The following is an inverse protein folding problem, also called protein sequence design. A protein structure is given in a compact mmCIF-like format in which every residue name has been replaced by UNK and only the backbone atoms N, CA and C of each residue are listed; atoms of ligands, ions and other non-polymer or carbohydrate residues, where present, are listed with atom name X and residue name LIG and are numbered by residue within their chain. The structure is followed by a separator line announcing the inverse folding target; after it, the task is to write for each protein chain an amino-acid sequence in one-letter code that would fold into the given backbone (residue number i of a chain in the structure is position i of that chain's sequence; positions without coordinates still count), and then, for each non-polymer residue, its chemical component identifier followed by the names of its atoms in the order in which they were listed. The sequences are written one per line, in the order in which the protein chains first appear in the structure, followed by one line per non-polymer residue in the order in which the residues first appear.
data_IF_207944477257
#
_entry.id   IF_207944477257
#
_cell.length_a   1.000
_cell.length_b   1.000
_cell.length_c   1.000
_cell.angle_alpha   90.00
_cell.angle_beta   90.00
_cell.angle_gamma   90.00
#
_symmetry.space_group_name_H-M   'P 1'
#
loop_
_entity.id
_entity.type
_entity.pdbx_description
1 polymer ?
#
# COMPACT_ATOMS: atom_id res chain seq x y z
N UNK A 1 14.14 -21.24 9.20
CA UNK A 1 14.75 -21.35 7.63
C UNK A 1 13.70 -20.68 7.15
N UNK A 2 12.39 -20.15 6.78
CA UNK A 2 11.55 -19.03 6.21
C UNK A 2 12.09 -17.78 6.20
N UNK A 3 12.73 -17.36 7.24
CA UNK A 3 13.14 -15.95 7.44
C UNK A 3 14.76 -15.77 6.53
N UNK A 4 15.23 -16.80 6.79
CA UNK A 4 16.86 -16.46 6.17
C UNK A 4 15.93 -16.05 4.64
N UNK A 5 15.52 -17.03 4.09
CA UNK A 5 15.14 -17.02 2.95
C UNK A 5 14.85 -15.58 2.30
N UNK A 6 13.91 -14.67 3.16
CA UNK A 6 13.29 -13.53 2.85
C UNK A 6 14.41 -12.17 2.69
N UNK A 7 15.30 -12.57 3.52
CA UNK A 7 16.36 -11.87 3.70
C UNK A 7 17.44 -11.87 2.72
N UNK A 8 17.57 -12.95 2.09
CA UNK A 8 18.74 -13.55 1.09
C UNK A 8 17.55 -13.20 -0.34
N UNK A 9 16.43 -13.04 -0.15
CA UNK A 9 15.41 -12.57 -1.81
C UNK A 9 16.02 -11.13 -1.82
N UNK A 10 15.64 -10.85 -0.54
CA UNK A 10 15.96 -8.86 -0.60
C UNK A 10 16.95 -8.54 -0.96
N UNK A 11 18.42 -9.22 -0.57
CA UNK A 11 20.04 -8.84 -0.55
C UNK A 11 20.22 -9.34 -2.17
N UNK A 12 19.68 -10.40 -2.76
CA UNK A 12 19.46 -10.69 -4.32
C UNK A 12 19.20 -9.67 -5.35
N UNK A 13 18.17 -8.72 -5.23
CA UNK A 13 17.75 -7.82 -5.50
C UNK A 13 17.95 -6.44 -5.72
N UNK A 14 19.02 -6.24 -4.63
CA UNK A 14 19.77 -4.89 -4.85
C UNK A 14 20.63 -4.92 -5.82
N UNK A 15 21.39 -5.63 -6.18
CA UNK A 15 22.76 -5.65 -7.22
C UNK A 15 21.99 -5.64 -8.79
N UNK A 16 20.75 -6.27 -8.79
CA UNK A 16 19.90 -5.77 -10.16
C UNK A 16 19.66 -4.69 -10.76
N UNK A 17 18.92 -3.70 -9.58
CA UNK A 17 18.87 -2.37 -9.65
C UNK A 17 20.33 -1.66 -10.17
N UNK A 18 21.47 -1.96 -9.84
CA UNK A 18 22.55 -1.08 -10.11
C UNK A 18 23.16 -1.31 -11.32
N UNK A 19 22.79 -2.12 -12.10
CA UNK A 19 22.99 -2.42 -13.50
C UNK A 19 22.46 -2.13 -14.66
N UNK A 20 21.10 -1.28 -14.33
CA UNK A 20 20.57 -0.78 -15.40
C UNK A 20 20.98 1.05 -15.56
N UNK A 21 21.73 0.56 -16.35
CA UNK A 21 22.50 2.22 -17.20
C UNK A 21 20.97 2.99 -17.61
N UNK A 22 21.63 4.21 -16.95
CA UNK A 22 20.80 5.27 -17.36
C UNK A 22 19.49 5.80 -17.08
N UNK A 23 19.34 7.13 -16.13
CA UNK A 23 18.18 7.57 -15.92
C UNK A 23 17.00 7.19 -15.47
N UNK A 24 17.38 6.53 -14.68
CA UNK A 24 15.79 5.68 -14.34
C UNK A 24 15.68 6.70 -13.14
N UNK A 25 14.40 7.52 -12.73
CA UNK A 25 14.49 7.82 -11.15
C UNK A 25 13.72 7.52 -10.44
N UNK A 26 13.83 6.88 -9.15
CA UNK A 26 13.52 5.97 -8.47
C UNK A 26 12.46 7.30 -7.51
N UNK A 27 11.89 6.94 -7.11
CA UNK A 27 10.95 7.57 -5.90
C UNK A 27 10.52 6.91 -4.96
N UNK A 28 11.21 7.07 -3.56
CA UNK A 28 10.16 6.62 -2.10
C UNK A 28 9.38 7.57 -1.64
N UNK A 29 8.32 7.14 -1.49
CA UNK A 29 7.05 7.24 -0.49
C UNK A 29 7.18 6.80 0.99
N UNK A 30 7.21 7.20 1.77
CA UNK A 30 6.26 7.13 3.21
C UNK A 30 5.26 8.24 3.65
N UNK A 31 4.47 8.26 3.96
CA UNK A 31 3.34 8.47 4.85
C UNK A 31 2.03 8.24 5.61
N UNK A 32 1.48 8.57 6.33
CA UNK A 32 0.52 8.31 6.67
C UNK A 32 -1.52 8.31 6.16
N UNK A 33 -1.41 6.90 6.20
CA UNK A 33 -2.80 5.92 5.85
C UNK A 33 -3.83 5.77 6.63
N UNK A 34 -5.24 6.69 6.29
CA UNK A 34 -6.28 6.49 6.51
C UNK A 34 -6.90 5.00 5.18
N UNK A 35 -7.88 3.91 5.69
CA UNK A 35 -8.53 3.28 5.54
C UNK A 35 -9.90 2.85 6.05
N UNK A 36 -11.01 2.98 5.21
CA UNK A 36 -12.48 2.45 5.84
C UNK A 36 -12.43 1.27 4.90
N UNK A 37 -13.17 0.78 5.69
CA UNK A 37 -13.43 -0.57 5.53
C UNK A 37 -15.15 -0.54 5.07
N UNK A 38 -15.54 -0.74 3.85
CA UNK A 38 -17.24 -1.01 3.80
C UNK A 38 -17.55 -2.34 4.09
N UNK A 39 -18.03 -2.68 5.14
CA UNK A 39 -18.38 -4.02 5.30
C UNK A 39 -19.98 -4.23 4.90
N UNK A 40 -20.06 -5.38 4.78
CA UNK A 40 -21.57 -5.81 4.50
C UNK A 40 -23.16 -5.11 4.92
N UNK A 41 -24.31 -4.66 4.60
CA UNK A 41 -24.81 -3.96 4.87
C UNK A 41 -25.38 -4.40 6.57
N UNK A 42 -24.74 -4.87 7.27
CA UNK A 42 -25.53 -5.47 8.82
C UNK A 42 -24.07 -4.99 9.58
N UNK A 43 -23.05 -4.72 9.26
CA UNK A 43 -21.46 -4.37 10.21
C UNK A 43 -21.55 -2.90 9.76
N UNK A 44 -21.08 -2.13 11.05
CA UNK A 44 -20.65 -0.62 10.94
C UNK A 44 -19.31 -0.52 10.51
N UNK A 45 -19.14 0.62 9.59
CA UNK A 45 -18.14 0.75 8.70
C UNK A 45 -16.64 0.90 9.68
N UNK A 46 -15.53 0.42 9.49
CA UNK A 46 -14.46 0.49 10.27
C UNK A 46 -13.44 1.36 9.96
N UNK A 47 -12.91 2.37 10.63
CA UNK A 47 -11.87 3.24 10.24
C UNK A 47 -10.50 2.54 10.86
N UNK A 48 -9.64 2.31 10.02
CA UNK A 48 -8.56 2.00 10.55
C UNK A 48 -7.22 3.10 9.75
N UNK A 49 -6.96 3.47 11.12
CA UNK A 49 -5.32 4.17 10.94
C UNK A 49 -4.05 3.59 10.33
N UNK A 50 -3.36 3.93 9.71
CA UNK A 50 -2.03 3.43 9.84
C UNK A 50 -0.94 4.14 8.52
N UNK A 51 -0.06 3.35 8.22
CA UNK A 51 1.16 3.77 7.41
C UNK A 51 0.87 3.51 5.80
N UNK A 52 1.56 4.16 4.78
CA UNK A 52 1.45 3.56 3.95
C UNK A 52 3.38 4.21 2.88
N UNK A 53 4.22 2.97 2.75
CA UNK A 53 5.37 2.94 1.81
C UNK A 53 5.39 2.46 0.93
N UNK A 54 5.76 3.09 -0.02
CA UNK A 54 6.21 3.01 -1.50
C UNK A 54 7.23 3.21 -2.38
N UNK A 55 8.04 2.36 -3.03
CA UNK A 55 8.87 2.75 -4.33
C UNK A 55 8.38 2.58 -5.69
N UNK A 56 8.51 3.48 -6.53
CA UNK A 56 8.48 3.17 -7.54
C UNK A 56 9.52 3.78 -8.97
N UNK A 57 9.77 3.15 -10.01
CA UNK A 57 10.96 2.83 -10.75
C UNK A 57 10.34 3.51 -11.84
N UNK A 58 10.76 4.78 -12.53
CA UNK A 58 10.11 4.94 -13.76
C UNK A 58 10.95 4.14 -14.84
N UNK A 59 10.41 3.50 -15.57
CA UNK A 59 11.03 2.26 -16.83
C UNK A 59 10.71 3.06 -18.33
N UNK A 60 9.81 3.75 -18.88
CA UNK A 60 9.84 3.94 -19.77
C UNK A 60 9.04 5.62 -20.11
N UNK A 61 9.35 6.02 -21.28
CA UNK A 61 9.06 7.56 -21.66
C UNK A 61 8.98 8.95 -20.38
N UNK A 62 9.60 8.70 -19.61
CA UNK A 62 9.64 9.31 -17.85
C UNK A 62 8.36 9.51 -17.41
N UNK A 63 7.27 8.98 -17.46
CA UNK A 63 5.69 8.88 -16.82
C UNK A 63 5.47 7.53 -16.69
N UNK A 64 5.96 6.19 -16.79
CA UNK A 64 5.76 5.20 -16.85
C UNK A 64 6.50 4.57 -15.78
N UNK A 65 5.78 3.91 -14.72
CA UNK A 65 6.95 3.54 -13.67
C UNK A 65 6.31 2.11 -13.20
N UNK A 66 7.21 1.30 -12.54
CA UNK A 66 6.48 0.27 -11.69
C UNK A 66 6.81 0.41 -10.63
N UNK A 67 5.32 0.70 -9.61
CA UNK A 67 5.17 1.03 -8.03
C UNK A 67 5.28 -0.83 -7.43
N UNK A 68 5.88 -0.64 -5.96
CA UNK A 68 5.59 -1.47 -5.12
C UNK A 68 5.11 -0.84 -3.99
N UNK A 69 4.28 -1.00 -3.73
CA UNK A 69 3.53 -0.06 -2.22
C UNK A 69 3.17 -1.60 -0.86
N UNK A 70 3.76 -1.26 0.40
CA UNK A 70 3.13 -1.65 1.78
C UNK A 70 2.81 -0.97 2.68
N UNK A 71 1.44 -1.15 2.68
CA UNK A 71 0.67 -0.65 4.23
C UNK A 71 -0.19 -1.38 5.31
N UNK A 72 -0.27 -0.86 5.87
CA UNK A 72 -0.23 -1.23 7.50
C UNK A 72 -1.44 -0.76 8.16
N UNK A 73 -2.71 -1.28 8.35
CA UNK A 73 -3.70 -0.05 9.06
C UNK A 73 -4.59 -1.13 10.45
N UNK A 74 -4.02 0.13 11.43
CA UNK A 74 -4.63 -0.82 13.09
C UNK A 74 -6.17 0.04 13.11
N UNK A 75 -6.46 -0.54 13.59
CA UNK A 75 -8.05 -0.02 14.24
C UNK A 75 -8.53 -1.28 15.58
N UNK A 76 -9.37 -0.55 16.14
CA UNK A 76 -10.10 -1.42 17.10
C UNK A 76 -11.67 -1.58 17.03
N UNK A 77 -12.20 -3.02 17.09
CA UNK A 77 -13.37 -3.55 16.17
C UNK A 77 -14.36 -3.24 18.13
N UNK A 78 -15.18 -2.86 18.42
CA UNK A 78 -16.04 -2.73 18.97
C UNK A 78 -17.52 -3.60 18.79
N UNK A 79 -17.24 -4.69 18.95
CA UNK A 79 -18.37 -5.93 18.74
C UNK A 79 -18.94 -5.34 20.46
N UNK A 80 -19.99 -5.31 20.07
CA UNK A 80 -21.38 -5.10 21.17
C UNK A 80 -21.23 -5.69 22.49
N UNK A 81 -20.83 -7.24 22.59
CA UNK A 81 -20.72 -8.25 23.79
C UNK A 81 -19.19 -8.48 23.70
N UNK A 82 -18.44 -8.05 23.12
CA UNK A 82 -17.13 -9.22 23.90
C UNK A 82 -16.05 -7.77 23.82
N UNK A 83 -14.76 -8.57 24.66
CA UNK A 83 -13.97 -7.42 24.58
C UNK A 83 -13.20 -6.89 23.84
N UNK A 84 -12.30 -5.57 23.52
CA UNK A 84 -11.82 -5.16 22.29
C UNK A 84 -11.32 -6.56 21.09
N UNK A 85 -11.59 -6.05 20.08
CA UNK A 85 -10.67 -6.83 18.87
C UNK A 85 -9.93 -5.82 18.19
N UNK A 86 -8.77 -6.43 18.19
CA UNK A 86 -7.64 -5.15 17.66
C UNK A 86 -7.71 -6.40 15.76
N UNK A 87 -7.92 -5.51 15.14
CA UNK A 87 -7.79 -5.49 13.96
C UNK A 87 -6.64 -4.83 13.29
N UNK A 88 -5.60 -5.72 12.04
CA UNK A 88 -4.60 -5.41 11.61
C UNK A 88 -4.57 -5.65 10.33
N UNK A 89 -4.74 -4.66 9.27
CA UNK A 89 -5.05 -5.11 7.74
C UNK A 89 -3.58 -4.89 7.44
N UNK A 90 -2.82 -5.98 6.55
CA UNK A 90 -1.47 -5.42 5.80
C UNK A 90 -1.53 -5.63 4.34
N UNK A 91 -1.23 -4.91 3.63
CA UNK A 91 -1.37 -4.77 2.22
C UNK A 91 0.44 -4.94 1.76
N UNK A 92 0.27 -5.71 1.03
CA UNK A 92 1.63 -5.73 0.01
C UNK A 92 1.22 -6.07 -1.72
N UNK A 93 1.36 -4.66 -2.19
CA UNK A 93 0.83 -4.71 -3.81
C UNK A 93 2.17 -4.00 -5.14
N UNK A 94 2.01 -4.57 -6.18
CA UNK A 94 3.10 -4.17 -6.79
C UNK A 94 2.05 -3.69 -8.66
N UNK A 95 2.87 -3.31 -8.91
CA UNK A 95 2.18 -2.86 -10.45
C UNK A 95 2.46 -1.48 -10.98
N UNK A 96 1.57 -1.19 -12.69
CA UNK A 96 2.31 0.29 -13.48
C UNK A 96 1.54 1.41 -12.28
N UNK A 97 2.43 2.24 -12.02
CA UNK A 97 2.20 4.05 -11.98
C UNK A 97 2.16 4.54 -13.38
N UNK A 98 0.93 5.99 -13.41
CA UNK A 98 1.72 6.53 -14.59
C UNK A 98 1.41 8.20 -13.65
N UNK A 99 2.89 8.97 -14.07
CA UNK A 99 2.80 10.76 -13.60
C UNK A 99 2.60 11.27 -14.89
N UNK A 100 1.92 12.33 -15.00
CA UNK A 100 1.62 13.23 -15.41
C UNK A 100 3.04 14.63 -14.87
N UNK A 101 3.46 14.78 -15.68
CA UNK A 101 4.93 15.46 -15.46
C UNK A 101 4.71 17.02 -16.30
N UNK A 102 4.14 17.52 -17.10
CA UNK A 102 3.45 18.29 -17.67
C UNK A 102 3.40 19.50 -16.91
N UNK A 103 2.76 19.76 -15.67
CA UNK A 103 3.14 20.80 -14.70
C UNK A 103 3.94 20.91 -14.25
N UNK A 104 4.26 22.20 -13.73
CA UNK A 104 5.02 22.49 -13.26
C UNK A 104 5.79 22.33 -11.73
N UNK A 105 5.12 23.02 -10.81
CA UNK A 105 4.35 22.87 -9.34
C UNK A 105 3.91 20.91 -8.63
N UNK A 106 2.73 20.69 -9.56
CA UNK A 106 2.35 19.51 -9.27
C UNK A 106 2.43 18.21 -9.99
N UNK A 107 2.32 17.15 -9.80
CA UNK A 107 2.80 16.11 -10.78
C UNK A 107 1.49 15.05 -9.92
N UNK A 108 0.48 14.63 -10.69
CA UNK A 108 -0.84 14.00 -10.68
C UNK A 108 0.00 12.43 -10.98
N UNK A 109 -0.34 11.79 -10.76
CA UNK A 109 -0.62 10.34 -10.82
C UNK A 109 -1.49 8.93 -10.64
N UNK A 110 -1.48 8.34 -11.37
CA UNK A 110 -2.29 7.20 -11.33
C UNK A 110 -1.87 5.54 -11.30
N UNK A 111 -2.34 4.60 -10.70
CA UNK A 111 -1.91 3.30 -10.33
C UNK A 111 -2.91 2.08 -10.80
N UNK A 112 -2.33 1.14 -11.01
CA UNK A 112 -3.24 0.14 -10.72
C UNK A 112 -2.20 -1.06 -9.98
N UNK A 113 -2.51 -1.33 -8.90
CA UNK A 113 -1.54 -2.44 -8.20
C UNK A 113 -2.40 -3.63 -7.66
N UNK A 114 -1.56 -5.12 -7.75
CA UNK A 114 -2.25 -6.11 -7.24
C UNK A 114 -1.08 -7.12 -6.43
N UNK A 115 -1.41 -7.56 -6.01
CA UNK A 115 -0.56 -8.57 -4.83
C UNK A 115 -1.68 -8.86 -3.45
N UNK A 116 -1.06 -9.48 -2.40
CA UNK A 116 -1.91 -9.67 -1.09
C UNK A 116 -2.37 -8.83 0.04
N UNK A 117 -3.54 -8.86 0.83
CA UNK A 117 -3.96 -8.71 2.03
C UNK A 117 -3.44 -9.66 2.79
N UNK A 118 -2.89 -9.16 4.14
CA UNK A 118 -3.49 -9.92 5.07
C UNK A 118 -3.89 -9.41 6.03
N UNK A 119 -5.19 -10.09 6.69
CA UNK A 119 -5.87 -9.58 7.46
C UNK A 119 -5.31 -10.04 9.15
N UNK A 120 -5.08 -9.75 9.98
CA UNK A 120 -5.16 -10.09 11.34
C UNK A 120 -5.88 -9.59 12.36
N UNK A 121 -6.98 -10.80 13.09
CA UNK A 121 -7.85 -10.40 14.20
C UNK A 121 -7.11 -11.41 15.29
N UNK A 122 -6.87 -10.26 16.76
CA UNK A 122 -6.35 -10.89 17.50
C UNK A 122 -7.80 -10.86 18.45
N UNK A 123 -8.26 -11.63 19.13
CA UNK A 123 -9.36 -11.81 20.14
C UNK A 123 -8.63 -11.80 21.51
N UNK A 124 -8.78 -10.97 22.76
CA UNK A 124 -8.06 -10.86 23.82
C UNK A 124 -9.18 -11.70 24.91
N UNK A 125 -10.14 -12.25 24.48
CA UNK A 125 -11.28 -13.10 25.16
C UNK A 125 -10.28 -14.35 25.70
N UNK A 126 -10.21 -15.00 26.51
CA UNK A 126 -9.59 -16.04 27.06
C UNK A 126 -10.10 -17.39 26.21
N UNK A 127 -9.47 -17.68 25.70
CA UNK A 127 -10.01 -19.25 24.64
C UNK A 127 -9.80 -19.34 23.57
N UNK A 128 -10.16 -17.82 23.14
CA UNK A 128 -10.06 -17.64 21.32
C UNK A 128 -8.42 -17.99 20.24
N UNK A 129 -9.04 -18.35 19.62
CA UNK A 129 -7.11 -18.30 18.59
C UNK A 129 -7.67 -17.23 17.77
N UNK A 130 -5.88 -16.71 18.00
CA UNK A 130 -5.72 -15.70 16.53
C UNK A 130 -6.02 -15.79 15.17
N UNK A 131 -6.90 -14.93 14.74
CA UNK A 131 -7.29 -15.34 13.60
C UNK A 131 -6.48 -14.77 11.98
N UNK A 132 -5.79 -15.63 11.48
CA UNK A 132 -4.98 -14.85 10.55
C UNK A 132 -5.43 -15.54 9.17
N UNK A 133 -5.72 -14.48 7.68
CA UNK A 133 -6.12 -14.70 6.87
C UNK A 133 -5.35 -13.86 5.78
N UNK A 134 -5.20 -14.75 4.54
CA UNK A 134 -4.03 -13.98 3.42
C UNK A 134 -4.93 -14.60 1.94
N UNK A 135 -5.24 -12.86 1.39
CA UNK A 135 -6.04 -13.29 0.02
C UNK A 135 -5.34 -12.37 -0.88
N UNK A 136 -6.16 -12.55 -2.19
CA UNK A 136 -5.23 -11.33 -3.18
C UNK A 136 -6.18 -10.08 -2.86
N UNK A 137 -5.56 -9.06 -3.25
CA UNK A 137 -5.31 -7.73 -3.67
C UNK A 137 -5.65 -7.00 -4.25
N UNK A 138 -6.52 -6.27 -4.91
CA UNK A 138 -6.20 -5.08 -6.17
C UNK A 138 -6.76 -3.69 -5.43
N UNK A 139 -5.57 -2.96 -6.62
CA UNK A 139 -6.23 -1.34 -5.56
C UNK A 139 -5.71 -0.61 -6.78
N UNK A 140 -6.75 0.66 -7.28
CA UNK A 140 -7.02 1.23 -8.40
C UNK A 140 -7.20 2.98 -7.98
N UNK A 141 -6.24 3.99 -8.13
CA UNK A 141 -6.14 5.20 -7.90
C UNK A 141 -5.25 6.05 -8.21
N UNK A 142 -5.07 7.04 -7.44
CA UNK A 142 -4.19 8.28 -7.87
C UNK A 142 -3.77 8.94 -6.85
N UNK A 143 -3.25 10.13 -7.14
CA UNK A 143 -2.96 11.27 -6.46
C UNK A 143 -2.08 12.29 -6.92
N UNK A 144 -1.72 13.12 -6.26
CA UNK A 144 -1.09 14.86 -6.92
C UNK A 144 0.14 15.13 -5.51
N UNK A 145 1.54 14.44 -6.03
CA UNK A 145 2.40 14.87 -5.66
C UNK A 145 2.87 17.08 -5.93
N UNK A 146 3.04 17.50 -4.81
CA UNK A 146 3.59 18.88 -4.83
C UNK A 146 4.94 18.85 -5.00
N UNK A 147 5.73 19.79 -5.77
CA UNK A 147 7.13 19.72 -5.97
C UNK A 147 7.76 21.12 -5.11
N UNK A 148 8.62 20.27 -4.05
CA UNK A 148 8.95 21.54 -3.19
C UNK A 148 10.12 22.77 -3.84
N UNK A 149 10.52 23.74 -3.19
CA UNK A 149 11.71 24.32 -4.08
C UNK A 149 12.94 23.78 -3.66
N UNK A 150 13.19 22.77 -3.17
CA UNK A 150 14.18 22.10 -2.65
C UNK A 150 15.17 20.58 -3.79
N UNK A 151 15.62 21.59 -4.87
CA UNK A 151 15.80 20.94 -6.27
C UNK A 151 15.03 19.76 -6.43
N UNK A 152 14.01 19.99 -6.44
CA UNK A 152 12.92 18.59 -6.51
C UNK A 152 13.06 16.89 -6.34
N UNK A 153 14.02 16.97 -5.23
CA UNK A 153 14.62 15.77 -4.70
C UNK A 153 13.37 15.14 -3.86
N UNK A 154 12.83 16.15 -2.84
CA UNK A 154 11.89 16.19 -2.43
C UNK A 154 10.19 16.71 -2.72
N UNK A 155 9.23 15.67 -2.23
CA UNK A 155 7.89 16.51 -2.84
C UNK A 155 6.85 16.13 -1.53
N UNK A 156 6.19 16.79 -1.00
CA UNK A 156 4.70 15.87 -0.65
C UNK A 156 4.07 15.66 -1.33
N UNK A 157 3.43 14.64 -0.69
CA UNK A 157 1.95 14.00 -1.86
C UNK A 157 1.04 14.48 -1.16
N UNK A 158 0.03 15.25 -1.51
CA UNK A 158 -0.94 16.01 -1.10
C UNK A 158 -2.22 15.15 -0.51
N UNK A 159 -2.47 14.10 -1.41
CA UNK A 159 -3.00 13.09 -1.00
C UNK A 159 -2.65 11.91 -2.25
N UNK A 160 -3.29 10.65 -1.76
CA UNK A 160 -3.20 9.97 -2.45
C UNK A 160 -4.75 9.19 -2.27
N UNK A 161 -5.77 8.94 -3.36
CA UNK A 161 -6.67 7.96 -3.21
C UNK A 161 -7.03 6.91 -3.80
N UNK A 162 -7.28 5.65 -3.60
CA UNK A 162 -6.94 4.24 -3.63
C UNK A 162 -8.48 3.58 -3.23
N UNK A 163 -9.29 3.16 -4.37
CA UNK A 163 -10.15 2.03 -4.19
C UNK A 163 -9.22 0.78 -4.29
N UNK A 164 -9.74 -0.52 -3.09
CA UNK A 164 -8.98 -1.42 -2.43
C UNK A 164 -9.96 -2.13 -2.72
N UNK A 165 -9.81 -3.61 -3.49
CA UNK A 165 -10.55 -4.69 -3.21
C UNK A 165 -9.77 -5.65 -2.84
N UNK A 166 -10.39 -6.57 -1.42
CA UNK A 166 -9.81 -7.57 -1.04
C UNK A 166 -10.56 -8.69 -1.04
N UNK A 167 -9.94 -9.75 -1.66
CA UNK A 167 -10.81 -11.15 -1.64
C UNK A 167 -9.91 -11.95 -0.45
N UNK A 168 -10.74 -12.55 0.52
CA UNK A 168 -10.36 -13.05 1.89
C UNK A 168 -10.88 -14.66 1.90
N UNK A 169 -10.48 -15.68 2.53
CA UNK A 169 -11.04 -16.93 2.86
C UNK A 169 -11.13 -17.18 3.96
N UNK A 170 -11.88 -17.06 4.90
CA UNK A 170 -11.75 -17.34 6.02
C UNK A 170 -12.35 -18.43 6.93
N UNK A 171 -12.41 -18.96 6.36
CA UNK A 171 -12.65 -20.13 6.82
C UNK A 171 -12.19 -21.71 5.93
N UNK A 172 -11.07 -21.52 5.27
CA UNK A 172 -10.98 -22.48 4.88
C UNK A 172 -11.60 -23.66 3.24
N UNK A 173 -13.45 -23.00 3.78
CA UNK A 173 -13.91 -24.02 3.00
C UNK A 173 -14.72 -23.11 1.47
N UNK A 174 -13.76 -22.99 1.10
CA UNK A 174 -13.77 -21.66 0.00
C UNK A 174 -14.62 -20.97 -0.41
N UNK A 175 -15.63 -20.62 0.20
CA UNK A 175 -16.00 -19.49 0.19
C UNK A 175 -15.40 -18.20 0.79
N UNK A 176 -14.99 -17.23 -0.31
CA UNK A 176 -14.39 -16.28 -0.63
C UNK A 176 -15.13 -15.26 -0.42
N UNK A 177 -15.31 -14.68 0.62
CA UNK A 177 -15.48 -13.05 0.37
C UNK A 177 -14.61 -11.58 0.35
N UNK A 178 -15.68 -10.86 -0.50
CA UNK A 178 -14.89 -9.70 -0.60
C UNK A 178 -15.11 -8.70 -0.52
N UNK A 179 -14.10 -7.72 0.14
CA UNK A 179 -14.58 -6.20 0.43
C UNK A 179 -13.86 -5.13 -0.22
N UNK A 180 -14.58 -4.47 -0.56
CA UNK A 180 -14.40 -2.88 -1.07
C UNK A 180 -13.79 -1.95 -0.15
N UNK A 181 -12.77 -1.36 -0.49
CA UNK A 181 -12.26 -0.56 1.01
C UNK A 181 -11.39 0.89 0.46
N UNK A 182 -11.91 2.42 0.94
CA UNK A 182 -11.34 3.66 -0.11
C UNK A 182 -9.83 3.32 1.28
N UNK A 183 -8.89 4.03 0.85
CA UNK A 183 -7.22 3.94 1.55
C UNK A 183 -7.32 5.68 0.98
N UNK A 184 -7.20 6.17 1.86
CA UNK A 184 -6.15 7.86 1.88
C UNK A 184 -5.04 8.01 2.39
N UNK A 185 -4.06 8.60 1.40
CA UNK A 185 -2.67 8.51 2.19
C UNK A 185 -1.80 9.93 1.95
N UNK A 186 -1.08 10.51 2.54
CA UNK A 186 -0.46 11.71 2.67
C UNK A 186 1.31 11.92 3.22
N UNK A 187 1.79 12.35 2.42
CA UNK A 187 3.45 12.52 3.55
C UNK A 187 4.32 12.41 2.44
N UNK A 188 5.54 11.97 2.40
CA UNK A 188 6.61 12.87 2.22
C UNK A 188 7.40 11.76 0.37
N UNK A 189 7.68 12.52 -0.40
CA UNK A 189 7.90 11.49 -1.76
C UNK A 189 9.97 11.66 -1.64
N UNK A 190 10.32 11.08 -1.72
CA UNK A 190 12.49 11.35 -1.66
C UNK A 190 12.07 10.88 -3.54
N UNK A 191 13.26 11.44 -3.95
CA UNK A 191 13.35 11.17 -5.62
C UNK A 191 14.50 11.14 -5.74
N UNK A 192 15.43 10.19 -6.39
CA UNK A 192 16.40 10.23 -6.69
C UNK A 192 16.50 9.85 -8.46
N UNK A 193 17.46 9.89 -8.77
CA UNK A 193 18.41 10.21 -9.92
C UNK A 193 17.86 10.78 -11.12
N UNK A 194 18.59 11.47 -12.35
CA UNK A 194 18.16 12.52 -12.78
C UNK A 194 17.48 11.68 -14.48
N UNK A 195 16.28 12.06 -14.59
CA UNK A 195 16.05 11.46 -15.95
C UNK A 195 16.51 12.00 -17.07
N UNK A 196 17.35 12.16 -18.30
CA UNK A 196 17.49 13.06 -19.31
C UNK A 196 16.34 13.38 -20.22
#
# INVERSE_FOLDING_TARGET
MQKLFLIAALTLALPVIAQAQEATRTEFFAGYSYMRLEDSPNTQDQDLNGYNVSGAITIFKKSLAIKADVSGHYGNVLVSITPRTDQRQELFLFGPQYSFRKIPRIRPFAHALFGVARLKVRNDAIGMADITDTGFAFAAGGGVDLKTPLGGKIAVRLFQADFVRTRLDFTGSGNSTSSNNYRISTGVVLRFGKIE
#
